data_IF_209360225117
#
_entry.id   IF_209360225117
#
_cell.length_a   1.000
_cell.length_b   1.000
_cell.length_c   1.000
_cell.angle_alpha   90.00
_cell.angle_beta   90.00
_cell.angle_gamma   90.00
#
_symmetry.space_group_name_H-M   'P 1'
#
loop_
_entity.id
_entity.type
_entity.pdbx_description
1 polymer ?
#
# COMPACT_ATOMS: atom_id res chain seq x y z
N UNK A 1 -19.13 -7.40 -21.17
CA UNK A 1 -20.37 -7.39 -21.03
C UNK A 1 -20.21 -6.62 -18.96
N UNK A 2 -19.96 -5.93 -18.20
CA UNK A 2 -19.87 -5.23 -17.11
C UNK A 2 -21.04 -5.79 -16.17
N UNK A 3 -20.33 -6.25 -15.29
CA UNK A 3 -21.75 -7.12 -14.36
C UNK A 3 -22.64 -5.54 -13.61
N UNK A 4 -23.78 -5.95 -14.13
CA UNK A 4 -24.28 -4.97 -13.29
C UNK A 4 -24.77 -4.50 -12.02
N UNK A 5 -24.43 -5.87 -11.18
CA UNK A 5 -23.74 -5.67 -9.76
C UNK A 5 -22.82 -4.92 -9.26
N UNK A 6 -21.77 -4.50 -10.19
CA UNK A 6 -20.52 -3.96 -9.61
C UNK A 6 -20.17 -2.46 -10.56
N UNK A 7 -19.52 -1.80 -9.60
CA UNK A 7 -19.63 0.02 -9.95
C UNK A 7 -18.40 -0.41 -11.54
N UNK A 8 -17.21 -1.14 -11.63
CA UNK A 8 -16.54 -1.73 -12.72
C UNK A 8 -16.57 -2.65 -12.85
N UNK A 9 -15.71 -2.91 -13.90
CA UNK A 9 -15.44 -4.32 -14.54
C UNK A 9 -14.45 -5.18 -13.92
N UNK A 10 -15.03 -6.36 -13.70
CA UNK A 10 -14.21 -8.22 -12.67
C UNK A 10 -12.80 -7.46 -12.80
N UNK A 11 -11.74 -7.61 -11.99
CA UNK A 11 -10.51 -7.97 -12.09
C UNK A 11 -10.49 -8.97 -11.19
N UNK A 12 -9.28 -9.68 -11.78
CA UNK A 12 -8.62 -10.77 -10.70
C UNK A 12 -7.46 -11.42 -10.82
N UNK A 13 -7.13 -10.77 -9.29
CA UNK A 13 -5.86 -10.50 -8.60
C UNK A 13 -4.88 -12.16 -9.24
N UNK A 14 -3.74 -11.76 -8.76
CA UNK A 14 -2.83 -12.95 -9.35
C UNK A 14 -2.74 -14.26 -8.26
N UNK A 15 -3.22 -13.96 -7.16
CA UNK A 15 -3.73 -14.66 -5.86
C UNK A 15 -4.77 -15.73 -5.69
N UNK A 16 -6.00 -15.33 -7.12
CA UNK A 16 -6.96 -15.51 -6.67
C UNK A 16 -7.02 -16.79 -6.44
N UNK A 17 -6.54 -17.60 -7.33
CA UNK A 17 -6.52 -19.21 -7.29
C UNK A 17 -5.75 -19.82 -5.94
N UNK A 18 -5.20 -19.10 -5.14
CA UNK A 18 -4.84 -19.48 -3.80
C UNK A 18 -6.12 -19.89 -2.84
N UNK A 19 -5.54 -20.92 -2.44
CA UNK A 19 -6.68 -21.34 -0.92
C UNK A 19 -6.14 -21.48 0.57
N UNK A 20 -7.13 -21.51 0.99
CA UNK A 20 -7.24 -21.55 2.71
C UNK A 20 -6.02 -20.48 3.05
N UNK A 21 -4.89 -21.01 4.34
CA UNK A 21 -3.55 -20.20 4.64
C UNK A 21 -2.76 -19.58 3.81
N UNK A 22 -3.06 -20.34 2.85
CA UNK A 22 -1.59 -19.80 1.46
C UNK A 22 -2.60 -18.38 1.00
N UNK A 23 -3.46 -18.21 0.33
CA UNK A 23 -4.44 -17.20 0.52
C UNK A 23 -4.20 -16.09 1.33
N UNK A 24 -4.29 -16.11 2.51
CA UNK A 24 -4.13 -14.73 3.50
C UNK A 24 -2.96 -14.51 2.72
N UNK A 25 -2.12 -15.46 3.28
CA UNK A 25 -0.49 -15.07 3.22
C UNK A 25 0.07 -14.51 1.45
N UNK A 26 -0.58 -14.75 0.64
CA UNK A 26 -0.40 -13.71 -0.21
C UNK A 26 -1.40 -12.70 -0.65
N UNK A 27 -2.26 -12.86 -0.22
CA UNK A 27 -3.08 -11.34 0.03
C UNK A 27 -2.85 -10.25 0.85
N UNK A 28 -2.26 -10.78 2.41
CA UNK A 28 -1.24 -9.87 2.79
C UNK A 28 0.00 -9.29 2.17
N UNK A 29 0.75 -10.23 1.66
CA UNK A 29 2.16 -9.76 0.61
C UNK A 29 1.33 -8.93 -0.61
N UNK A 30 0.37 -9.17 -1.20
CA UNK A 30 -0.09 -8.22 -1.91
C UNK A 30 -0.67 -6.86 -1.35
N UNK A 31 -1.57 -7.13 -0.85
CA UNK A 31 -1.55 -5.78 0.48
C UNK A 31 -0.36 -4.56 0.79
N UNK A 32 0.65 -5.54 1.36
CA UNK A 32 1.93 -4.69 1.98
C UNK A 32 2.90 -4.30 1.04
N UNK A 33 2.95 -5.44 -0.60
CA UNK A 33 4.03 -4.97 -1.30
C UNK A 33 3.09 -4.39 -2.23
N UNK A 34 3.70 -3.32 -2.40
CA UNK A 34 3.62 -2.37 -4.00
C UNK A 34 3.41 -2.52 -5.18
N UNK A 35 4.74 -3.51 -5.69
CA UNK A 35 5.43 -4.21 -6.75
C UNK A 35 4.64 -5.33 -7.40
N UNK A 36 4.88 -5.53 -8.36
CA UNK A 36 4.13 -6.89 -8.93
C UNK A 36 5.02 -7.52 -10.05
N UNK A 37 5.45 -9.00 -9.71
CA UNK A 37 6.12 -9.07 -10.99
C UNK A 37 5.86 -9.40 -12.45
N UNK A 38 6.46 -9.56 -12.97
CA UNK A 38 5.85 -9.59 -14.79
C UNK A 38 5.02 -8.37 -14.72
N UNK A 39 4.91 -7.46 -14.45
CA UNK A 39 4.37 -6.08 -14.98
C UNK A 39 5.24 -5.30 -15.82
N UNK A 40 5.02 -4.42 -16.83
CA UNK A 40 6.08 -4.26 -17.58
C UNK A 40 6.45 -2.64 -17.21
N UNK A 41 7.59 -2.33 -16.65
CA UNK A 41 8.41 -1.10 -16.00
C UNK A 41 7.36 0.26 -15.83
N UNK A 42 7.54 0.32 -15.11
CA UNK A 42 6.80 2.00 -14.87
C UNK A 42 7.51 2.84 -16.07
N UNK A 43 7.26 4.39 -15.94
CA UNK A 43 7.72 5.12 -17.19
C UNK A 43 9.26 5.72 -16.07
N UNK A 44 10.21 5.90 -16.57
CA UNK A 44 11.80 6.18 -16.21
C UNK A 44 11.39 7.22 -14.74
N UNK A 45 10.64 8.23 -14.87
CA UNK A 45 10.36 8.71 -13.51
C UNK A 45 9.65 8.35 -12.52
N UNK A 46 8.39 7.44 -13.04
CA UNK A 46 8.04 6.48 -11.84
C UNK A 46 9.27 5.16 -10.61
N UNK A 47 10.27 5.01 -11.59
CA UNK A 47 11.09 3.94 -11.11
C UNK A 47 11.98 4.89 -10.66
N UNK A 48 12.65 6.17 -11.48
CA UNK A 48 13.59 7.18 -10.49
C UNK A 48 12.81 7.42 -8.97
N UNK A 49 11.76 7.85 -8.94
CA UNK A 49 11.08 8.54 -7.83
C UNK A 49 10.57 6.97 -6.86
N UNK A 50 10.20 5.83 -7.27
CA UNK A 50 10.51 4.28 -6.45
C UNK A 50 12.26 4.33 -5.93
N UNK A 51 13.17 4.75 -6.23
CA UNK A 51 14.43 4.94 -5.82
C UNK A 51 14.95 6.10 -4.84
N UNK A 52 14.60 7.26 -5.13
CA UNK A 52 14.39 7.91 -4.69
C UNK A 52 13.75 8.28 -3.24
N UNK A 53 12.51 6.93 -2.97
CA UNK A 53 12.10 7.32 -1.79
C UNK A 53 12.06 6.17 -1.26
N UNK A 54 12.65 4.83 -2.08
CA UNK A 54 13.67 4.15 -1.44
C UNK A 54 15.26 4.51 -0.33
N UNK A 55 15.61 5.69 -0.80
CA UNK A 55 16.85 5.73 -0.56
C UNK A 55 16.45 6.94 0.62
N UNK A 56 15.15 7.92 0.49
CA UNK A 56 14.62 8.48 1.51
C UNK A 56 14.46 7.68 2.36
N UNK A 57 13.69 7.01 2.65
CA UNK A 57 13.26 5.88 3.94
C UNK A 57 14.14 5.58 4.05
N UNK A 58 15.28 4.71 3.84
CA UNK A 58 16.66 4.61 4.44
C UNK A 58 17.38 5.57 5.28
N UNK A 59 17.20 6.67 4.83
CA UNK A 59 17.65 8.23 5.35
C UNK A 59 16.89 8.37 6.61
N UNK A 60 15.06 8.23 6.27
CA UNK A 60 14.19 8.88 7.52
C UNK A 60 14.52 7.67 8.64
N UNK A 61 13.83 6.24 8.24
CA UNK A 61 14.51 5.76 9.44
C UNK A 61 16.34 5.78 10.46
N UNK A 62 17.16 5.93 9.68
CA UNK A 62 18.62 5.95 10.40
C UNK A 62 18.37 7.79 11.09
N UNK A 63 17.81 8.77 10.28
CA UNK A 63 17.41 10.32 11.54
C UNK A 63 16.41 9.98 12.47
N UNK A 64 15.57 9.30 12.48
CA UNK A 64 14.36 8.52 13.20
C UNK A 64 14.87 7.59 14.27
N UNK A 65 16.09 6.74 14.39
CA UNK A 65 16.44 6.37 15.30
C UNK A 65 17.47 7.33 16.13
N UNK A 66 17.99 8.14 15.30
CA UNK A 66 19.06 9.51 15.69
C UNK A 66 18.27 10.24 16.77
N UNK A 67 16.70 10.45 17.03
CA UNK A 67 15.72 11.01 17.23
C UNK A 67 16.06 12.55 16.66
N UNK A 68 16.69 12.82 15.35
CA UNK A 68 17.03 14.01 14.59
C UNK A 68 15.77 14.18 13.78
N UNK A 69 14.76 12.86 13.49
CA UNK A 69 13.68 13.49 12.86
C UNK A 69 12.60 14.45 13.35
N UNK A 70 12.09 15.16 13.03
CA UNK A 70 11.02 16.03 13.39
C UNK A 70 9.83 15.50 12.60
N UNK A 71 8.54 15.40 13.75
CA UNK A 71 7.34 15.03 13.29
C UNK A 71 6.82 15.52 11.90
N UNK A 72 7.29 16.72 11.67
CA UNK A 72 6.87 16.88 9.87
C UNK A 72 7.55 15.77 8.96
N UNK A 73 8.96 15.93 9.13
CA UNK A 73 9.41 15.18 7.99
C UNK A 73 8.75 13.68 8.04
N UNK A 74 8.49 13.40 9.10
CA UNK A 74 8.00 11.32 9.67
C UNK A 74 6.81 11.93 8.48
N UNK A 75 5.61 12.57 9.13
CA UNK A 75 4.72 13.00 7.50
C UNK A 75 4.75 13.23 6.64
N UNK A 76 5.86 14.24 5.98
CA UNK A 76 6.08 14.09 4.78
C UNK A 76 6.79 12.85 4.47
N UNK A 77 7.66 12.23 5.02
CA UNK A 77 8.11 10.56 4.64
C UNK A 77 6.82 9.92 4.05
N UNK A 78 5.61 10.30 5.15
CA UNK A 78 4.67 8.93 4.94
C UNK A 78 3.66 9.46 4.06
N UNK A 79 3.28 10.41 3.85
CA UNK A 79 2.79 11.32 2.67
C UNK A 79 3.26 11.43 1.20
N UNK A 80 4.58 10.92 1.17
CA UNK A 80 5.49 10.88 -0.14
C UNK A 80 5.89 9.47 -0.59
N UNK A 81 5.60 8.65 0.35
CA UNK A 81 5.02 6.78 0.39
C UNK A 81 3.87 6.68 -0.28
N UNK A 82 3.09 7.49 0.29
CA UNK A 82 1.58 6.80 0.07
C UNK A 82 1.35 7.62 -1.60
N UNK A 83 1.62 8.89 -1.95
CA UNK A 83 1.42 8.95 -3.18
C UNK A 83 2.35 8.18 -4.49
N UNK A 84 3.30 7.57 -3.96
CA UNK A 84 3.97 6.73 -4.61
C UNK A 84 3.45 5.66 -4.98
N UNK A 85 2.83 5.12 -3.96
CA UNK A 85 2.15 3.61 -3.67
C UNK A 85 1.12 3.65 -4.67
N UNK A 86 0.40 5.08 -4.67
CA UNK A 86 -0.30 4.98 -5.32
C UNK A 86 -0.61 5.01 -7.21
N UNK A 87 0.79 5.39 -7.06
CA UNK A 87 1.42 5.48 -8.72
C UNK A 87 1.26 4.32 -9.20
N UNK A 88 2.17 3.15 -8.17
CA UNK A 88 2.51 1.78 -8.76
C UNK A 88 1.66 0.84 -8.55
N UNK A 89 0.38 1.75 -7.73
CA UNK A 89 -0.74 0.81 -7.90
C UNK A 89 -1.59 1.36 -9.00
N UNK A 90 -1.92 1.87 -9.51
CA UNK A 90 -2.45 2.21 -10.63
C UNK A 90 -1.90 1.63 -11.67
N UNK A 91 -0.35 2.04 -11.61
CA UNK A 91 0.11 0.91 -13.04
C UNK A 91 -0.12 -0.54 -12.91
N UNK A 92 0.26 -0.58 -11.51
CA UNK A 92 0.60 -2.31 -11.99
C UNK A 92 -0.52 -3.37 -11.28
N UNK A 93 -1.17 -2.52 -10.15
CA UNK A 93 -2.40 -3.41 -9.28
C UNK A 93 -3.74 -2.73 -9.28
N UNK A 94 -4.04 -2.50 -10.64
CA UNK A 94 -5.41 -1.50 -10.58
C UNK A 94 -6.58 -2.34 -10.37
N UNK A 95 -6.50 -3.00 -9.35
CA UNK A 95 -8.00 -3.67 -8.87
C UNK A 95 -7.83 -3.45 -7.25
N UNK A 96 -9.31 -2.97 -6.70
CA UNK A 96 -9.73 -3.08 -5.21
C UNK A 96 -10.97 -4.23 -4.87
N UNK A 97 -11.13 -5.05 -3.58
CA UNK A 97 -11.88 -5.37 -3.39
C UNK A 97 -12.98 -5.07 -2.77
N UNK A 98 -13.89 -5.84 -3.97
CA UNK A 98 -15.33 -4.99 -3.70
C UNK A 98 -16.67 -5.45 -2.78
N UNK A 99 -17.36 -5.13 -1.59
CA UNK A 99 -17.97 -6.16 -1.02
C UNK A 99 -17.30 -5.67 0.93
N UNK A 100 -17.96 -6.57 1.63
CA UNK A 100 -17.32 -7.40 2.71
C UNK A 100 -15.85 -7.35 2.53
N UNK A 101 -14.93 -7.48 3.24
CA UNK A 101 -13.44 -6.88 3.42
C UNK A 101 -12.75 -9.26 3.76
N UNK A 102 -13.86 -9.78 4.04
CA UNK A 102 -13.53 -10.94 4.03
C UNK A 102 -13.99 -11.65 2.67
N UNK A 103 -14.21 -11.29 1.62
CA UNK A 103 -15.35 -11.32 0.68
C UNK A 103 -13.80 -11.94 -0.60
N UNK A 104 -14.14 -12.04 -1.49
CA UNK A 104 -13.13 -12.96 -2.85
C UNK A 104 -13.97 -11.91 -4.65
N UNK A 105 -14.34 -11.17 -4.21
CA UNK A 105 -14.74 -9.98 -5.53
C UNK A 105 -13.94 -9.07 -5.39
N UNK A 106 -12.73 -8.72 -6.82
CA UNK A 106 -12.52 -7.81 -7.29
C UNK A 106 -13.00 -7.03 -8.63
N UNK A 107 -12.93 -5.84 -8.76
CA UNK A 107 -13.04 -4.77 -9.98
C UNK A 107 -11.75 -4.05 -9.98
N UNK A 108 -12.24 -3.70 -10.99
CA UNK A 108 -10.70 -2.75 -11.19
C UNK A 108 -10.96 -1.23 -10.38
N UNK A 109 -9.89 -0.76 -10.38
CA UNK A 109 -10.14 0.31 -9.38
C UNK A 109 -9.80 1.76 -9.92
N UNK A 110 -10.10 2.77 -9.39
CA UNK A 110 -10.21 4.06 -10.02
C UNK A 110 -8.94 4.78 -9.53
N UNK A 111 -9.05 6.17 -9.40
CA UNK A 111 -8.36 6.93 -9.06
C UNK A 111 -8.72 7.16 -7.25
N UNK A 112 -9.37 7.07 -7.23
CA UNK A 112 -10.02 7.56 -6.11
C UNK A 112 -10.64 6.25 -5.00
N UNK A 113 -10.87 5.34 -6.23
CA UNK A 113 -10.41 3.99 -4.76
C UNK A 113 -9.19 3.75 -4.17
N UNK A 114 -7.67 4.48 -5.27
CA UNK A 114 -6.57 3.48 -4.98
C UNK A 114 -6.04 5.07 -3.78
N UNK A 115 -6.62 5.93 -3.94
CA UNK A 115 -6.27 7.13 -2.91
C UNK A 115 -6.87 6.71 -1.91
N UNK A 116 -8.16 6.43 -1.53
CA UNK A 116 -9.01 5.92 -0.26
C UNK A 116 -8.28 4.66 -0.10
N UNK A 117 -8.12 3.51 -0.97
CA UNK A 117 -7.46 2.10 -0.58
C UNK A 117 -5.56 2.08 0.04
N UNK A 118 -5.25 3.00 -0.09
CA UNK A 118 -3.46 2.92 -0.29
C UNK A 118 -3.53 3.86 1.45
N UNK A 119 -4.30 5.15 0.84
CA UNK A 119 -4.62 6.08 2.49
C UNK A 119 -4.76 5.51 3.98
N UNK A 120 -6.04 4.72 3.33
CA UNK A 120 -6.50 3.68 4.43
C UNK A 120 -5.63 3.27 5.18
N UNK A 121 -4.84 1.95 4.26
CA UNK A 121 -3.46 0.83 4.54
C UNK A 121 -2.67 1.78 5.05
N UNK A 122 -1.93 3.09 4.42
CA UNK A 122 -0.53 2.95 5.57
C UNK A 122 -1.28 4.21 6.36
N UNK A 123 -2.52 4.60 6.71
CA UNK A 123 -2.87 5.27 8.15
C UNK A 123 -3.12 3.66 9.20
N UNK A 124 -3.48 2.55 8.40
CA UNK A 124 -3.73 1.78 9.73
C UNK A 124 -2.51 0.74 10.05
N UNK A 125 -1.64 1.10 8.74
CA UNK A 125 -0.02 0.44 8.94
C UNK A 125 0.61 1.61 10.40
N UNK A 126 0.27 3.01 10.15
CA UNK A 126 1.30 3.61 11.30
C UNK A 126 0.64 3.67 12.76
N UNK A 127 -1.26 3.72 12.35
CA UNK A 127 -1.31 3.29 14.01
C UNK A 127 -1.39 1.97 14.71
N UNK A 128 -0.96 1.41 13.72
CA UNK A 128 -1.03 0.08 14.35
C UNK A 128 0.84 -0.30 15.18
N UNK A 129 1.56 0.54 14.09
CA UNK A 129 2.82 0.74 14.86
C UNK A 129 3.22 1.80 15.72
N UNK A 130 2.17 2.69 15.62
CA UNK A 130 2.13 3.67 17.41
C UNK A 130 1.60 3.12 18.66
N UNK A 131 0.41 2.43 17.96
CA UNK A 131 0.00 1.34 19.50
C UNK A 131 1.25 0.22 19.82
N UNK A 132 1.46 -0.54 18.64
CA UNK A 132 3.05 -1.05 19.56
C UNK A 132 3.61 -0.44 20.35
N UNK A 133 4.34 0.18 20.02
CA UNK A 133 5.52 1.67 20.41
C UNK A 133 4.85 1.69 21.69
N UNK A 134 3.38 2.13 21.81
CA UNK A 134 3.09 2.57 23.09
C UNK A 134 2.61 1.33 23.95
N UNK A 135 2.79 0.30 23.27
CA UNK A 135 2.38 -0.98 24.32
C UNK A 135 3.84 -1.41 25.08
N UNK A 136 4.74 -0.99 24.38
CA UNK A 136 6.46 -1.64 24.39
C UNK A 136 6.79 -0.37 25.41
N UNK A 137 6.07 0.31 25.74
CA UNK A 137 6.74 1.60 26.61
C UNK A 137 8.14 2.15 25.98
N UNK A 138 8.11 2.53 24.53
CA UNK A 138 9.04 3.25 23.97
C UNK A 138 8.65 4.60 23.33
N UNK A 139 7.00 4.89 23.52
CA UNK A 139 6.75 6.13 23.18
C UNK A 139 5.87 6.76 24.80
N UNK A 140 6.06 7.58 24.89
CA UNK A 140 5.02 8.40 26.34
C UNK A 140 4.55 9.33 25.47
N UNK A 141 3.18 9.46 25.66
CA UNK A 141 2.04 10.59 25.13
C UNK A 141 2.13 11.98 26.12
#
# INVERSE_FOLDING_TARGET
MVDPRMPTDPAEPPFAAARGLGRLRAEAWDHLWPWRRGVAAPHAALRAAGVSLALAATIAWVLGAAGELRAGALIAWWFGWSVYEVLIRLHAKRYVKDGPWWGRRWRVAGVMDMLCYVGFKNLLIGAALFLALRALGTVVV
#
